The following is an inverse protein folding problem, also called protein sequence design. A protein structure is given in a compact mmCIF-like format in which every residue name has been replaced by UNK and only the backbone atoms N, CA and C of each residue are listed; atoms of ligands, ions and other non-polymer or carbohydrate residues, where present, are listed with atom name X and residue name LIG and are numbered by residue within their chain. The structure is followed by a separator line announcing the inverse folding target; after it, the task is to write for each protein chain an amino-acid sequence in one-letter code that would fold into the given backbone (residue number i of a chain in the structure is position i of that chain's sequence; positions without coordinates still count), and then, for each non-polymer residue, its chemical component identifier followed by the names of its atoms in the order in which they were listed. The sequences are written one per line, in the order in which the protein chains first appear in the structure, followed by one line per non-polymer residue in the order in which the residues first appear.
data_IF_390061083636
#
_entry.id   IF_390061083636
#
_cell.length_a   1.000
_cell.length_b   1.000
_cell.length_c   1.000
_cell.angle_alpha   90.00
_cell.angle_beta   90.00
_cell.angle_gamma   90.00
#
_symmetry.space_group_name_H-M   'P 1'
#
loop_
_entity.id
_entity.type
_entity.pdbx_description
1 polymer ?
#
# COMPACT_ATOMS: atom_id res chain seq x y z
N UNK A 1 -13.39 -25.16 10.07
CA UNK A 1 -14.08 -23.63 10.80
C UNK A 1 -12.61 -22.62 9.71
N UNK A 2 -13.47 -21.58 9.63
CA UNK A 2 -12.78 -20.42 8.88
C UNK A 2 -11.75 -19.58 10.62
N UNK A 3 -10.85 -19.40 10.24
CA UNK A 3 -9.97 -18.67 10.95
C UNK A 3 -10.29 -17.31 10.59
N UNK A 4 -10.85 -16.51 12.43
CA UNK A 4 -11.15 -15.01 11.62
C UNK A 4 -9.84 -13.98 12.64
N UNK A 5 -9.04 -14.43 13.13
CA UNK A 5 -8.08 -13.63 13.90
C UNK A 5 -6.65 -13.70 13.30
N UNK A 6 -6.11 -13.09 12.76
CA UNK A 6 -4.81 -12.96 12.09
C UNK A 6 -3.73 -12.25 12.61
N UNK A 7 -2.64 -12.83 12.89
CA UNK A 7 -1.20 -11.70 13.53
C UNK A 7 -0.53 -11.61 12.04
N UNK A 8 -0.09 -10.53 12.25
CA UNK A 8 0.84 -9.89 11.14
C UNK A 8 2.18 -10.41 11.11
N UNK A 9 2.59 -11.19 12.57
CA UNK A 9 3.76 -11.88 12.43
C UNK A 9 3.94 -13.18 11.79
N UNK A 10 2.80 -13.87 11.34
CA UNK A 10 2.36 -15.09 10.52
C UNK A 10 2.61 -14.73 9.39
N UNK A 11 2.65 -13.52 8.75
CA UNK A 11 2.48 -13.18 7.11
C UNK A 11 4.06 -12.89 6.61
N UNK A 12 5.19 -13.69 5.79
CA UNK A 12 6.12 -13.16 5.53
C UNK A 12 6.04 -11.63 4.59
N UNK A 13 7.04 -10.98 4.73
CA UNK A 13 7.38 -9.72 4.33
C UNK A 13 8.12 -9.44 2.94
N UNK A 14 7.58 -9.14 2.14
CA UNK A 14 8.01 -8.54 1.14
C UNK A 14 8.31 -7.43 0.40
N UNK A 15 9.59 -6.99 -0.14
CA UNK A 15 9.91 -6.01 -0.96
C UNK A 15 9.11 -5.45 -2.09
N UNK A 16 8.53 -4.77 -2.31
CA UNK A 16 7.32 -4.81 -3.19
C UNK A 16 7.70 -3.51 -4.25
N UNK A 17 8.88 -2.53 -3.62
CA UNK A 17 9.24 -1.77 -4.15
C UNK A 17 11.02 -1.44 -3.54
N UNK A 18 12.08 -0.52 -3.84
CA UNK A 18 13.26 -0.54 -3.33
C UNK A 18 12.42 0.26 -1.58
N UNK A 19 12.70 -0.55 -0.58
CA UNK A 19 12.43 0.03 0.96
C UNK A 19 11.27 0.16 1.19
N UNK A 20 10.08 -0.04 0.32
CA UNK A 20 8.70 -0.56 0.94
C UNK A 20 8.74 -2.28 1.16
N UNK A 21 8.48 -2.51 2.65
CA UNK A 21 8.50 -3.43 2.88
C UNK A 21 6.98 -3.94 3.70
N UNK A 22 6.60 -5.04 2.79
CA UNK A 22 4.60 -4.95 2.86
C UNK A 22 4.52 -6.23 3.21
N UNK A 23 3.54 -6.52 3.73
CA UNK A 23 2.53 -7.54 4.39
C UNK A 23 1.56 -7.85 3.26
N UNK A 24 1.26 -8.32 2.73
CA UNK A 24 -0.21 -8.67 2.11
C UNK A 24 -1.20 -9.45 2.56
N UNK A 25 -2.31 -9.24 2.34
CA UNK A 25 -3.33 -9.76 2.81
C UNK A 25 -4.30 -9.69 1.49
N UNK A 26 -4.66 -10.73 0.78
CA UNK A 26 -5.72 -11.43 -0.14
C UNK A 26 -7.06 -11.46 0.08
N UNK A 27 -8.18 -11.00 -0.33
CA UNK A 27 -9.59 -11.75 -0.04
C UNK A 27 -10.06 -11.74 -0.98
N UNK A 28 -11.05 -11.98 -1.63
CA UNK A 28 -11.78 -12.62 -2.53
C UNK A 28 -12.39 -11.44 -3.73
N UNK A 29 -12.13 -10.20 -2.69
CA UNK A 29 -12.11 -8.91 -3.72
C UNK A 29 -10.97 -7.91 -3.86
N UNK A 30 -10.40 -8.00 -2.91
CA UNK A 30 -8.93 -7.00 -2.61
C UNK A 30 -8.18 -7.10 -2.01
N UNK A 31 -6.99 -6.43 -2.65
CA UNK A 31 -5.75 -6.79 -1.71
C UNK A 31 -5.23 -5.25 -0.39
N UNK A 32 -4.98 -5.97 0.07
CA UNK A 32 -4.49 -5.06 1.75
C UNK A 32 -3.01 -4.95 1.80
N UNK A 33 -2.76 -4.14 1.32
CA UNK A 33 -1.19 -3.59 1.55
C UNK A 33 -0.44 -3.36 2.93
N UNK A 34 0.09 -3.56 4.20
CA UNK A 34 0.75 -2.79 5.17
C UNK A 34 2.16 -2.82 4.97
N UNK A 35 2.24 -1.77 4.87
CA UNK A 35 3.51 -1.25 4.51
C UNK A 35 4.67 -0.47 5.36
N UNK A 36 5.78 -0.89 5.52
CA UNK A 36 6.53 0.22 6.11
C UNK A 36 7.87 0.88 5.78
N UNK A 37 8.38 1.81 5.20
CA UNK A 37 9.16 2.23 4.76
C UNK A 37 9.67 3.87 5.45
N UNK A 38 11.36 3.47 5.01
CA UNK A 38 12.38 4.55 5.94
C UNK A 38 12.21 5.77 5.30
N UNK A 39 11.69 6.82 5.82
CA UNK A 39 12.68 8.16 5.32
C UNK A 39 13.38 8.48 3.94
N UNK A 40 12.78 8.88 3.04
CA UNK A 40 13.66 9.25 1.72
C UNK A 40 13.25 8.10 0.95
N UNK A 41 12.72 6.83 0.73
CA UNK A 41 11.83 5.91 -0.32
C UNK A 41 11.33 6.71 -0.74
N UNK A 42 11.25 6.10 -1.90
CA UNK A 42 10.19 6.93 -3.57
C UNK A 42 9.44 5.49 -3.94
N UNK A 43 8.55 5.93 -4.35
CA UNK A 43 7.79 5.18 -5.63
C UNK A 43 7.56 6.22 -6.78
N UNK A 44 8.15 5.79 -7.43
CA UNK A 44 8.14 6.53 -9.17
C UNK A 44 6.26 6.37 -9.47
N UNK A 45 6.47 7.23 -10.31
CA UNK A 45 5.08 7.78 -10.74
C UNK A 45 5.00 6.50 -11.63
N UNK A 46 3.30 6.01 -11.46
CA UNK A 46 3.26 4.57 -12.26
C UNK A 46 1.72 4.97 -12.35
N UNK A 47 1.16 3.79 -13.06
CA UNK A 47 -0.44 3.60 -12.90
C UNK A 47 -1.00 1.70 -12.65
N UNK A 48 -1.78 1.50 -12.86
CA UNK A 48 -2.36 -0.30 -12.66
C UNK A 48 -3.77 0.33 -12.86
N UNK A 49 -4.43 -1.00 -13.46
CA UNK A 49 -6.14 -0.57 -13.59
C UNK A 49 -6.61 -0.55 -11.85
N UNK A 50 -6.14 -0.93 -10.78
CA UNK A 50 -7.10 -1.08 -9.67
C UNK A 50 -6.99 -0.09 -9.30
N UNK A 51 -8.27 0.25 -8.38
CA UNK A 51 -8.52 1.32 -7.99
C UNK A 51 -7.56 1.02 -6.45
N UNK A 52 -6.94 2.49 -5.79
CA UNK A 52 -6.48 2.16 -4.47
C UNK A 52 -6.90 3.39 -3.83
N UNK A 53 -6.83 2.74 -2.71
CA UNK A 53 -7.02 3.66 -1.25
C UNK A 53 -6.28 3.83 -0.13
N UNK A 54 -5.48 5.05 -0.30
CA UNK A 54 -4.44 4.73 0.62
C UNK A 54 -4.32 5.83 2.38
N UNK A 55 -3.71 5.14 3.28
CA UNK A 55 -3.90 5.41 4.50
C UNK A 55 -2.80 5.91 5.18
N UNK A 56 -2.01 6.47 5.98
CA UNK A 56 -0.97 7.00 6.73
C UNK A 56 -1.61 6.46 7.96
N UNK A 57 -1.02 5.22 8.57
CA UNK A 57 -0.67 4.73 9.95
C UNK A 57 -0.25 5.60 10.75
N UNK A 58 1.29 6.15 10.31
CA UNK A 58 1.85 6.85 11.23
C UNK A 58 3.27 7.62 10.03
N UNK A 59 3.31 8.81 10.52
CA UNK A 59 4.91 9.70 9.82
C UNK A 59 3.83 10.12 8.62
N UNK A 60 4.71 11.16 7.74
CA UNK A 60 3.92 11.95 6.74
C UNK A 60 4.81 11.40 5.44
N UNK A 61 3.72 11.16 4.32
CA UNK A 61 4.33 10.70 3.62
C UNK A 61 3.66 11.61 2.08
N UNK A 62 4.53 11.88 0.98
CA UNK A 62 4.43 13.28 -0.02
C UNK A 62 3.39 12.38 -1.24
N UNK A 63 1.97 12.28 -1.11
CA UNK A 63 1.51 11.27 -2.24
C UNK A 63 1.42 12.71 -4.03
N UNK A 64 1.98 11.85 -5.02
CA UNK A 64 1.15 13.03 -5.88
C UNK A 64 0.17 11.69 -7.07
N UNK A 65 -0.64 12.24 -7.36
CA UNK A 65 -1.83 12.25 -7.56
C UNK A 65 -2.32 12.71 -8.91
N UNK A 66 -1.92 12.59 -10.61
CA UNK A 66 -2.19 13.15 -11.34
C UNK A 66 -1.35 14.55 -11.26
N UNK A 67 -0.51 14.82 -10.95
CA UNK A 67 0.73 16.04 -10.93
C UNK A 67 0.32 16.84 -10.00
N UNK A 68 -0.67 16.37 -8.82
CA UNK A 68 -0.54 17.05 -7.85
C UNK A 68 -0.15 16.29 -6.45
N UNK A 69 0.72 17.05 -5.94
CA UNK A 69 1.49 16.61 -4.41
C UNK A 69 0.90 17.18 -3.11
N UNK A 70 0.40 16.27 -2.20
CA UNK A 70 -0.16 16.79 -0.95
C UNK A 70 0.62 15.89 0.24
N UNK A 71 1.04 16.55 1.34
CA UNK A 71 2.07 15.70 1.86
C UNK A 71 0.55 15.39 3.19
N UNK A 72 0.62 14.08 3.32
CA UNK A 72 -0.70 12.90 3.84
C UNK A 72 -0.17 12.50 5.46
N UNK A 73 -0.75 12.71 6.45
CA UNK A 73 0.07 12.24 7.61
C UNK A 73 -1.61 11.20 8.37
N UNK A 74 -1.74 11.00 9.46
CA UNK A 74 -2.64 10.22 9.65
C UNK A 74 -3.84 10.90 9.78
N UNK A 75 -4.65 11.95 9.82
CA UNK A 75 -5.49 12.51 9.67
C UNK A 75 -6.40 12.86 8.25
N UNK A 76 -5.27 12.28 7.16
CA UNK A 76 -5.68 12.22 5.72
C UNK A 76 -5.81 11.28 5.40
N UNK A 77 -6.54 10.57 4.26
CA UNK A 77 -6.06 9.29 3.26
C UNK A 77 -7.01 9.83 1.83
N UNK A 78 -6.49 8.96 0.88
CA UNK A 78 -6.65 9.73 -0.34
C UNK A 78 -7.21 8.44 -1.26
N UNK A 79 -7.73 8.72 -2.56
CA UNK A 79 -8.30 7.78 -3.39
C UNK A 79 -7.81 8.25 -4.52
N UNK A 80 -7.19 6.85 -5.29
CA UNK A 80 -6.48 6.81 -6.65
C UNK A 80 -7.50 6.12 -7.44
N UNK A 81 -8.24 6.45 -8.31
CA UNK A 81 -9.00 5.50 -9.45
C UNK A 81 -8.02 5.08 -10.47
N UNK A 82 -8.86 3.49 -10.88
CA UNK A 82 -7.78 2.78 -11.44
C UNK A 82 -7.05 3.48 -12.61
N UNK A 83 -6.00 3.20 -13.14
CA UNK A 83 -5.58 3.94 -14.74
C UNK A 83 -4.90 5.51 -13.89
N UNK A 84 -5.04 5.87 -12.66
CA UNK A 84 -4.53 7.05 -12.52
C UNK A 84 -3.21 7.05 -12.46
N UNK A 85 -2.36 7.73 -12.88
CA UNK A 85 -0.44 7.69 -12.69
C UNK A 85 -0.33 8.64 -11.09
N UNK A 86 0.44 7.95 -10.63
CA UNK A 86 0.61 8.14 -9.11
C UNK A 86 2.06 7.68 -8.50
N UNK A 87 2.36 8.51 -7.57
CA UNK A 87 3.59 8.04 -6.79
C UNK A 87 3.71 8.69 -5.65
N UNK A 88 5.00 8.60 -4.66
CA UNK A 88 5.15 9.24 -3.90
C UNK A 88 6.63 9.09 -3.20
N UNK A 89 6.50 9.69 -1.99
CA UNK A 89 7.85 9.82 -0.78
C UNK A 89 7.58 9.95 0.44
N UNK A 90 8.13 8.47 1.19
CA UNK A 90 8.57 8.61 2.96
C UNK A 90 9.18 9.77 3.01
N UNK A 91 8.57 11.12 3.76
CA UNK A 91 9.39 12.72 3.76
C UNK A 91 9.86 12.03 5.63
N UNK A 92 9.12 11.12 6.33
CA UNK A 92 9.25 10.63 7.55
C UNK A 92 9.43 9.13 7.18
N UNK A 93 9.94 8.18 8.19
CA UNK A 93 9.49 6.97 8.54
C UNK A 93 8.00 6.67 8.64
N UNK A 94 7.54 5.65 7.97
CA UNK A 94 6.05 5.81 7.78
C UNK A 94 5.93 4.18 7.85
N UNK A 95 4.45 4.05 8.52
CA UNK A 95 3.31 3.11 8.34
C UNK A 95 2.23 3.24 7.69
N UNK A 96 2.46 2.64 6.35
CA UNK A 96 1.15 2.93 5.63
C UNK A 96 0.25 1.63 5.22
N UNK A 97 -1.22 2.06 4.80
CA UNK A 97 -2.24 0.82 4.50
C UNK A 97 -2.44 1.33 3.12
N UNK A 98 -2.60 0.24 2.21
CA UNK A 98 -2.98 0.40 0.83
C UNK A 98 -4.15 -0.73 0.84
N UNK A 99 -5.36 -0.02 0.26
CA UNK A 99 -6.19 -0.86 -0.24
C UNK A 99 -6.92 -1.23 -1.63
N UNK A 100 -6.44 -2.09 -2.46
CA UNK A 100 -6.98 -2.05 -3.64
C UNK A 100 -7.83 -3.07 -4.22
N UNK A 101 -8.67 -2.42 -5.04
CA UNK A 101 -9.70 -3.22 -5.64
C UNK A 101 -9.72 -2.87 -7.49
N UNK A 102 -9.92 -4.39 -7.69
CA UNK A 102 -9.77 -5.62 -7.26
C UNK A 102 -8.69 -6.33 -6.91
N UNK A 103 -8.65 -7.73 -6.65
CA UNK A 103 -7.63 -8.46 -5.74
C UNK A 103 -6.43 -8.07 -6.59
N UNK A 104 -5.22 -7.59 -6.22
CA UNK A 104 -3.78 -7.79 -7.29
C UNK A 104 -2.88 -8.96 -7.45
N UNK A 105 -3.46 -9.54 -8.67
CA UNK A 105 -2.52 -10.83 -8.80
C UNK A 105 -1.09 -10.87 -8.60
N UNK A 106 -0.78 -10.02 -9.49
CA UNK A 106 0.36 -9.42 -9.39
C UNK A 106 1.45 -9.64 -7.85
N UNK A 107 0.64 -9.32 -6.98
CA UNK A 107 0.98 -9.13 -5.59
C UNK A 107 0.59 -10.37 -5.05
N UNK A 108 -0.65 -11.19 -5.56
CA UNK A 108 -0.19 -12.28 -5.03
C UNK A 108 0.68 -13.44 -5.24
N UNK A 109 1.04 -13.64 -6.67
CA UNK A 109 2.72 -14.15 -7.25
C UNK A 109 3.70 -13.58 -6.45
N UNK A 110 3.66 -12.38 -5.38
CA UNK A 110 4.74 -12.17 -4.52
C UNK A 110 5.00 -12.83 -3.34
N UNK A 111 3.20 -13.08 -3.02
CA UNK A 111 3.40 -13.74 -1.32
C UNK A 111 2.13 -13.26 -0.95
N UNK A 112 2.18 -13.09 0.74
CA UNK A 112 1.21 -12.73 1.59
C UNK A 112 -0.02 -14.27 2.19
N UNK A 113 -0.99 -13.18 2.53
CA UNK A 113 -2.39 -14.10 2.86
C UNK A 113 -3.07 -14.54 2.32
N UNK A 114 -3.83 -15.00 1.71
CA UNK A 114 -5.49 -15.19 1.08
C UNK A 114 -6.02 -15.58 2.28
N UNK A 115 -7.08 -14.95 2.27
CA UNK A 115 -8.47 -15.58 2.97
C UNK A 115 -10.00 -15.89 2.49
#
# INVERSE_FOLDING_TARGET
MPQHFHAFSNIDTQEIAPGFFSKLIHTEGQTINWITVAAGNKVPLHQHPHAQMSFVINGQFAMTISGETKLLDATQFCHIPGGTEHGGEAITDCVLVDIFTPVREDYQQLGGITL
#
